data_IF_507309545879
#
_entry.id   IF_507309545879
#
_cell.length_a   1.000
_cell.length_b   1.000
_cell.length_c   1.000
_cell.angle_alpha   90.00
_cell.angle_beta   90.00
_cell.angle_gamma   90.00
#
_symmetry.space_group_name_H-M   'P 1'
#
loop_
_entity.id
_entity.type
_entity.pdbx_description
1 polymer ?
#
# COMPACT_ATOMS: atom_id res chain seq x y z
N UNK A 1 -23.40 11.24 -24.00
CA UNK A 1 -22.81 12.55 -22.83
C UNK A 1 -23.43 11.94 -21.55
N UNK A 2 -21.65 12.87 -21.14
CA UNK A 2 -21.57 13.03 -19.62
C UNK A 2 -21.70 11.98 -18.33
N UNK A 3 -21.07 11.53 -17.84
CA UNK A 3 -20.07 11.87 -17.00
C UNK A 3 -20.92 12.25 -15.05
N UNK A 4 -20.11 11.49 -13.92
CA UNK A 4 -20.10 12.60 -12.75
C UNK A 4 -20.70 11.26 -11.96
N UNK A 5 -20.01 11.53 -10.44
CA UNK A 5 -20.14 11.29 -9.08
C UNK A 5 -20.26 9.60 -8.65
N UNK A 6 -19.16 8.89 -8.03
CA UNK A 6 -19.34 8.19 -7.15
C UNK A 6 -19.00 8.74 -5.44
N UNK A 7 -20.12 8.84 -5.22
CA UNK A 7 -19.91 9.69 -3.44
C UNK A 7 -19.90 8.35 -2.31
N UNK A 8 -19.36 9.08 -1.29
CA UNK A 8 -19.16 8.18 -0.30
C UNK A 8 -20.15 7.18 -0.03
N UNK A 9 -19.78 6.02 -0.11
CA UNK A 9 -20.33 4.66 0.60
C UNK A 9 -20.86 5.06 2.94
N UNK A 10 -21.44 5.87 2.72
CA UNK A 10 -22.30 5.53 4.31
C UNK A 10 -23.19 4.26 4.11
N UNK A 11 -23.02 3.36 5.50
CA UNK A 11 -23.90 2.87 5.96
C UNK A 11 -23.57 1.48 6.71
N UNK A 12 -23.00 1.69 7.96
CA UNK A 12 -22.74 0.24 8.47
C UNK A 12 -23.41 -0.45 8.75
N UNK A 13 -23.50 -1.81 9.91
CA UNK A 13 -24.48 -2.89 10.04
C UNK A 13 -23.05 -3.40 10.63
N UNK A 14 -23.19 -3.78 12.20
CA UNK A 14 -22.46 -4.66 13.58
C UNK A 14 -22.98 -5.80 12.71
N UNK A 15 -22.35 -7.34 12.87
CA UNK A 15 -22.70 -8.66 13.17
C UNK A 15 -21.41 -9.23 13.36
N UNK A 16 -21.07 -10.30 14.45
CA UNK A 16 -19.67 -10.59 14.28
C UNK A 16 -19.88 -11.70 13.60
N UNK A 17 -18.87 -12.34 13.45
CA UNK A 17 -18.61 -14.32 13.29
C UNK A 17 -18.86 -14.19 11.66
N UNK A 18 -18.01 -13.71 10.44
CA UNK A 18 -17.77 -14.83 9.71
C UNK A 18 -16.72 -14.49 8.85
N UNK A 19 -15.93 -15.58 8.43
CA UNK A 19 -15.01 -15.51 7.74
C UNK A 19 -14.35 -14.42 6.56
N UNK A 20 -13.84 -12.90 6.64
CA UNK A 20 -13.03 -12.30 5.81
C UNK A 20 -12.35 -12.78 4.55
N UNK A 21 -13.17 -14.26 3.68
CA UNK A 21 -12.34 -14.03 2.61
C UNK A 21 -12.39 -13.22 1.85
N UNK A 22 -11.58 -11.92 2.11
CA UNK A 22 -11.10 -10.90 1.56
C UNK A 22 -10.54 -10.64 0.44
N UNK A 23 -10.55 -10.89 -1.05
CA UNK A 23 -9.65 -11.07 -1.95
C UNK A 23 -8.58 -9.78 -1.56
N UNK A 24 -7.38 -10.54 -2.04
CA UNK A 24 -5.64 -9.91 -1.83
C UNK A 24 -5.70 -8.48 -2.55
N UNK A 25 -5.81 -7.79 -1.18
CA UNK A 25 -5.00 -6.43 -1.25
C UNK A 25 -3.59 -6.57 -1.59
N UNK A 26 -3.49 -6.34 -2.84
CA UNK A 26 -1.77 -5.52 -3.11
C UNK A 26 -0.85 -6.02 -1.79
N UNK A 27 -0.18 -6.79 -2.53
CA UNK A 27 1.16 -6.81 -1.33
C UNK A 27 2.29 -5.56 -1.11
N UNK A 28 1.83 -4.37 -0.69
CA UNK A 28 2.71 -3.31 -0.09
C UNK A 28 3.00 -3.03 0.60
N UNK A 29 4.42 -3.19 0.93
CA UNK A 29 4.65 -2.76 2.25
C UNK A 29 3.96 -1.54 2.83
N UNK A 30 3.53 -1.47 3.93
CA UNK A 30 2.88 -0.29 4.81
C UNK A 30 3.59 0.34 5.96
N UNK A 31 4.68 -0.45 6.49
CA UNK A 31 5.60 -0.07 7.01
C UNK A 31 6.60 -0.57 6.97
N UNK A 32 7.72 0.09 8.17
CA UNK A 32 9.36 -0.65 8.14
C UNK A 32 9.79 -1.60 7.95
N UNK A 33 8.67 -2.45 9.11
CA UNK A 33 9.31 -4.05 9.45
C UNK A 33 8.34 -4.75 7.92
N UNK A 34 7.37 -4.49 7.53
CA UNK A 34 6.99 -4.90 5.91
C UNK A 34 7.90 -4.77 4.94
N UNK A 35 8.14 -3.49 4.65
CA UNK A 35 9.34 -3.21 3.71
C UNK A 35 10.88 -3.63 3.88
N UNK A 36 11.33 -4.07 4.81
CA UNK A 36 12.68 -4.86 5.23
C UNK A 36 12.18 -6.19 4.78
N UNK A 37 11.26 -7.13 5.01
CA UNK A 37 10.88 -8.06 4.96
C UNK A 37 10.47 -8.03 3.24
N UNK A 38 10.01 -7.14 2.73
CA UNK A 38 9.88 -7.15 1.39
C UNK A 38 11.67 -7.02 0.63
N UNK A 39 12.34 -7.15 1.46
CA UNK A 39 14.10 -6.47 0.56
C UNK A 39 14.06 -4.89 0.46
N UNK A 40 12.89 -4.48 0.96
CA UNK A 40 13.13 -2.52 0.53
C UNK A 40 13.96 -2.27 2.13
N UNK A 41 14.15 -0.79 1.62
CA UNK A 41 14.56 0.22 2.38
C UNK A 41 13.85 1.60 2.40
N UNK A 42 13.30 1.92 3.49
CA UNK A 42 12.51 3.19 3.58
C UNK A 42 13.56 4.45 3.09
N UNK A 43 12.82 5.12 2.19
CA UNK A 43 13.62 6.76 1.88
C UNK A 43 12.54 7.93 2.16
N UNK A 44 13.17 8.80 2.31
CA UNK A 44 12.50 10.23 2.37
C UNK A 44 12.47 10.97 1.35
N UNK A 45 11.57 11.26 0.86
CA UNK A 45 11.45 11.88 -0.20
C UNK A 45 11.34 11.46 -1.79
N UNK A 46 11.61 10.02 -1.45
CA UNK A 46 11.42 8.88 -2.62
C UNK A 46 12.43 8.01 -3.13
N UNK A 47 11.86 7.15 -4.13
CA UNK A 47 13.05 6.15 -4.04
C UNK A 47 14.11 6.39 -5.68
N UNK A 48 15.67 6.20 -5.41
CA UNK A 48 16.64 6.51 -6.23
C UNK A 48 16.26 6.03 -7.75
N UNK A 49 16.54 6.36 -9.31
CA UNK A 49 16.23 5.43 -10.16
C UNK A 49 17.10 4.09 -10.09
N UNK A 50 17.45 3.74 -9.53
CA UNK A 50 17.97 2.36 -9.11
C UNK A 50 16.98 1.35 -8.36
N UNK A 51 16.07 1.96 -8.36
CA UNK A 51 15.08 1.40 -6.98
C UNK A 51 13.73 1.83 -7.40
N UNK A 52 12.90 0.89 -6.94
CA UNK A 52 11.74 0.85 -7.67
C UNK A 52 10.75 0.66 -6.33
N UNK A 53 9.93 1.89 -6.30
CA UNK A 53 8.99 1.75 -5.18
C UNK A 53 7.85 0.46 -4.91
N UNK A 54 8.15 -0.09 -3.87
CA UNK A 54 7.22 -1.40 -3.59
C UNK A 54 6.19 -0.59 -2.68
N UNK A 55 5.95 0.17 -2.02
CA UNK A 55 5.19 0.66 -0.71
C UNK A 55 6.03 1.87 0.03
N UNK A 56 5.06 2.21 1.09
CA UNK A 56 5.50 3.18 2.19
C UNK A 56 5.43 2.72 3.45
N UNK A 57 6.51 3.50 4.24
CA UNK A 57 6.55 3.17 5.41
C UNK A 57 6.20 4.27 6.58
N UNK A 58 6.06 5.54 5.65
CA UNK A 58 5.18 6.90 6.74
C UNK A 58 4.30 7.66 5.95
N UNK A 59 4.00 8.52 6.32
CA UNK A 59 3.51 9.83 5.26
C UNK A 59 4.38 10.23 4.74
N UNK A 60 5.82 10.36 5.02
CA UNK A 60 6.94 11.02 3.80
C UNK A 60 8.11 9.80 3.68
N UNK A 61 8.01 8.53 4.06
CA UNK A 61 8.86 7.24 3.79
C UNK A 61 8.59 6.69 3.03
N UNK A 62 9.22 6.39 1.98
CA UNK A 62 8.69 5.55 0.41
C UNK A 62 9.86 4.56 0.76
N UNK A 63 8.97 3.36 0.71
CA UNK A 63 9.94 1.79 0.75
C UNK A 63 9.78 1.33 -0.80
N UNK A 64 11.48 1.46 -0.94
CA UNK A 64 12.39 1.24 -2.12
C UNK A 64 12.70 0.09 -2.30
N UNK A 65 12.62 -0.64 -3.30
CA UNK A 65 13.65 -2.17 -3.33
C UNK A 65 14.40 -1.80 -4.67
N UNK A 66 15.72 -2.33 -4.77
CA UNK A 66 16.91 -2.34 -5.33
C UNK A 66 16.01 -3.19 -6.83
N UNK A 67 16.59 -2.61 -7.91
CA UNK A 67 16.22 -3.59 -8.97
C UNK A 67 16.83 -4.26 -9.19
N UNK A 68 17.76 -5.60 -9.50
CA UNK A 68 18.41 -6.21 -9.76
C UNK A 68 18.60 -6.09 -11.30
N UNK A 69 20.24 -5.91 -11.75
CA UNK A 69 20.65 -6.08 -13.40
C UNK A 69 21.08 -7.11 -13.46
#
# INVERSE_FOLDING_TARGET
>A
MTDRMQECHSRGSAQDDEPNNGSAQDDEPNNYDECGNSNGICIDGGCPDNSQEIGMCDDYLFCCRRREE
#
